data_IF_429165868779
#
_entry.id   IF_429165868779
#
_cell.length_a   1.000
_cell.length_b   1.000
_cell.length_c   1.000
_cell.angle_alpha   90.00
_cell.angle_beta   90.00
_cell.angle_gamma   90.00
#
_symmetry.space_group_name_H-M   'P 1'
#
loop_
_entity.id
_entity.type
_entity.pdbx_description
1 polymer ?
#
# COMPACT_ATOMS: atom_id res chain seq x y z
N UNK A 1 -8.31 26.34 63.26
CA UNK A 1 -7.71 25.97 62.22
C UNK A 1 -8.00 24.78 61.01
N UNK A 2 -8.24 23.73 61.47
CA UNK A 2 -8.96 22.56 60.79
C UNK A 2 -9.47 23.48 59.79
N UNK A 3 -10.71 24.05 59.90
CA UNK A 3 -12.20 24.91 59.36
C UNK A 3 -11.64 25.67 58.29
N UNK A 4 -10.49 26.58 58.48
CA UNK A 4 -9.53 27.22 57.39
C UNK A 4 -9.05 26.68 56.30
N UNK A 5 -8.83 25.54 56.60
CA UNK A 5 -8.41 24.97 55.37
C UNK A 5 -9.09 23.95 54.86
N UNK A 6 -10.01 23.43 55.32
CA UNK A 6 -11.07 22.70 54.69
C UNK A 6 -11.55 23.91 53.96
N UNK A 7 -11.73 24.73 53.97
CA UNK A 7 -12.43 26.47 53.31
C UNK A 7 -11.66 26.15 52.23
N UNK A 8 -10.63 26.40 52.30
CA UNK A 8 -9.32 26.50 51.04
C UNK A 8 -9.60 25.61 50.16
N UNK A 9 -9.19 24.57 50.82
CA UNK A 9 -9.81 23.19 49.87
C UNK A 9 -11.12 23.43 49.00
N UNK A 10 -11.96 23.48 49.50
CA UNK A 10 -13.48 24.00 48.53
C UNK A 10 -13.32 24.83 47.48
N UNK A 11 -12.98 25.89 48.26
CA UNK A 11 -12.38 27.06 46.97
C UNK A 11 -11.80 27.00 46.29
N UNK A 12 -10.70 25.99 46.15
CA UNK A 12 -9.83 25.53 44.99
C UNK A 12 -10.27 24.56 44.30
N UNK A 13 -10.95 23.43 44.77
CA UNK A 13 -12.10 22.60 44.18
C UNK A 13 -12.83 23.47 42.98
N UNK A 14 -13.72 24.38 43.26
CA UNK A 14 -14.76 25.12 42.83
C UNK A 14 -14.07 25.65 41.57
N UNK A 15 -12.83 26.30 42.13
CA UNK A 15 -12.09 27.08 41.08
C UNK A 15 -11.96 26.19 39.40
N UNK A 16 -11.57 25.20 40.41
CA UNK A 16 -10.84 23.93 38.99
C UNK A 16 -11.87 23.02 38.55
N UNK A 17 -12.77 23.01 39.63
CA UNK A 17 -14.29 22.87 38.26
C UNK A 17 -14.81 23.63 37.28
N UNK A 18 -14.67 24.89 37.66
CA UNK A 18 -15.07 25.53 36.89
C UNK A 18 -14.51 26.21 35.92
N UNK A 19 -13.30 25.63 36.06
CA UNK A 19 -12.10 25.65 35.03
C UNK A 19 -12.30 24.32 33.47
N UNK A 20 -12.43 23.37 34.24
CA UNK A 20 -12.54 22.22 33.76
C UNK A 20 -14.09 22.59 32.92
N UNK A 21 -14.96 22.70 33.23
CA UNK A 21 -16.63 23.48 32.87
C UNK A 21 -16.09 24.45 31.50
N UNK A 22 -15.50 25.24 31.58
CA UNK A 22 -15.19 26.10 30.70
C UNK A 22 -14.87 25.82 29.44
N UNK A 23 -13.70 24.52 29.84
CA UNK A 23 -12.77 24.14 29.11
C UNK A 23 -13.37 22.86 28.41
N UNK A 24 -14.58 22.04 28.67
CA UNK A 24 -15.35 21.45 28.33
C UNK A 24 -16.31 22.20 27.00
N UNK A 25 -16.78 22.96 27.60
CA UNK A 25 -18.06 24.32 26.40
C UNK A 25 -17.16 24.51 25.63
N UNK A 26 -15.90 25.30 25.41
CA UNK A 26 -15.07 25.35 24.41
C UNK A 26 -14.75 24.53 23.25
N UNK A 27 -14.58 23.26 23.93
CA UNK A 27 -14.39 21.68 23.16
C UNK A 27 -15.36 21.54 22.32
N UNK A 28 -16.48 21.17 23.09
CA UNK A 28 -17.64 20.92 22.35
C UNK A 28 -18.38 22.04 21.22
N UNK A 29 -17.75 23.28 21.37
CA UNK A 29 -18.26 24.42 20.28
C UNK A 29 -17.28 24.10 19.50
N UNK A 30 -16.14 23.44 19.81
CA UNK A 30 -15.34 23.22 18.58
C UNK A 30 -15.10 22.36 17.54
N UNK A 31 -16.39 21.17 18.48
CA UNK A 31 -16.78 19.77 17.67
C UNK A 31 -17.52 20.23 16.59
N UNK A 32 -18.51 21.02 17.20
CA UNK A 32 -20.00 21.70 16.28
C UNK A 32 -19.27 21.76 15.15
N UNK A 33 -18.24 23.14 15.39
CA UNK A 33 -17.71 24.30 13.92
C UNK A 33 -17.31 22.59 13.14
N UNK A 34 -16.11 21.58 13.60
CA UNK A 34 -15.93 20.65 12.66
C UNK A 34 -16.78 19.75 12.55
N UNK A 35 -17.89 19.53 12.96
CA UNK A 35 -18.74 18.65 12.18
C UNK A 35 -20.05 19.58 11.21
N UNK A 36 -19.51 20.84 11.73
CA UNK A 36 -20.65 21.59 10.03
C UNK A 36 -19.58 22.34 8.99
N UNK A 37 -18.83 21.80 8.94
CA UNK A 37 -17.11 22.11 8.20
C UNK A 37 -17.09 20.60 7.31
N UNK A 38 -17.10 19.88 8.12
CA UNK A 38 -17.09 18.14 7.37
C UNK A 38 -18.63 18.07 6.51
N UNK A 39 -19.59 18.33 7.51
CA UNK A 39 -21.20 18.40 6.59
C UNK A 39 -20.88 19.35 5.05
N UNK A 40 -20.41 20.59 5.00
CA UNK A 40 -19.97 21.50 4.12
C UNK A 40 -19.30 20.65 2.94
N UNK A 41 -18.02 20.06 3.55
CA UNK A 41 -17.18 19.54 2.72
C UNK A 41 -17.88 18.33 1.82
N UNK A 42 -18.65 17.40 2.41
CA UNK A 42 -19.10 16.19 2.01
C UNK A 42 -20.50 16.56 1.17
N UNK A 43 -20.88 18.02 1.20
CA UNK A 43 -22.14 18.69 -0.01
C UNK A 43 -21.10 19.01 -1.20
N UNK A 44 -19.81 19.75 -0.82
CA UNK A 44 -19.39 20.28 -2.17
C UNK A 44 -19.14 19.32 -3.28
N UNK A 45 -18.12 18.02 -1.61
CA UNK A 45 -18.24 16.76 -2.68
C UNK A 45 -18.54 15.68 -3.66
N UNK A 46 -20.37 16.19 -3.16
CA UNK A 46 -21.55 15.28 -3.94
C UNK A 46 -21.55 16.15 -5.41
N UNK A 47 -21.27 17.63 -5.09
CA UNK A 47 -21.32 18.70 -6.61
C UNK A 47 -20.34 18.07 -7.22
N UNK A 48 -19.27 18.10 -7.25
CA UNK A 48 -18.38 17.77 -7.54
C UNK A 48 -18.13 16.77 -8.86
N UNK A 49 -18.65 15.00 -7.91
CA UNK A 49 -19.24 14.41 -8.65
C UNK A 49 -20.27 14.06 -9.48
N UNK A 50 -21.33 15.12 -9.29
CA UNK A 50 -22.36 15.58 -9.99
C UNK A 50 -21.61 16.01 -11.78
N UNK A 51 -20.88 16.95 -11.34
CA UNK A 51 -20.34 18.23 -12.22
C UNK A 51 -19.35 16.94 -13.15
N UNK A 52 -18.71 15.68 -12.84
CA UNK A 52 -17.84 14.62 -13.61
C UNK A 52 -18.54 14.20 -13.95
N UNK A 53 -19.56 13.52 -14.05
CA UNK A 53 -20.75 12.69 -14.41
C UNK A 53 -20.93 13.42 -15.25
N UNK A 54 -21.61 14.27 -15.01
CA UNK A 54 -22.11 15.40 -16.46
C UNK A 54 -21.07 15.78 -17.74
N UNK A 55 -19.81 15.98 -17.68
CA UNK A 55 -18.56 16.30 -18.34
C UNK A 55 -18.71 15.09 -19.18
N UNK A 56 -18.56 13.94 -18.44
CA UNK A 56 -18.83 12.42 -18.87
C UNK A 56 -19.83 12.10 -20.50
N UNK A 57 -21.06 12.34 -19.76
CA UNK A 57 -21.92 12.00 -20.64
C UNK A 57 -21.73 13.21 -21.42
N UNK A 58 -21.40 14.56 -21.30
CA UNK A 58 -21.37 15.83 -22.67
C UNK A 58 -20.42 15.28 -23.47
N UNK A 59 -19.64 14.39 -23.66
CA UNK A 59 -17.98 13.95 -24.47
C UNK A 59 -19.05 12.94 -24.53
N UNK A 60 -19.94 12.23 -25.19
CA UNK A 60 -20.86 11.30 -25.46
C UNK A 60 -21.63 11.61 -26.53
N UNK A 61 -22.03 13.07 -26.98
CA UNK A 61 -23.08 12.93 -27.78
C UNK A 61 -21.87 12.43 -29.36
N UNK A 62 -22.36 11.72 -29.84
CA UNK A 62 -22.04 11.70 -31.55
C UNK A 62 -22.35 12.70 -32.10
N UNK A 63 -21.54 13.09 -32.96
CA UNK A 63 -21.55 14.07 -33.79
C UNK A 63 -22.33 13.44 -35.31
N UNK A 64 -23.89 13.30 -35.70
CA UNK A 64 -24.25 12.56 -36.49
C UNK A 64 -24.05 12.67 -38.28
N UNK A 65 -23.02 13.54 -38.27
CA UNK A 65 -22.24 13.41 -39.92
C UNK A 65 -21.14 12.87 -40.52
N UNK A 66 -20.48 12.00 -39.35
CA UNK A 66 -20.02 10.44 -39.38
C UNK A 66 -19.85 9.66 -40.23
N UNK A 67 -20.01 9.95 -41.68
CA UNK A 67 -20.05 8.59 -42.81
C UNK A 67 -18.97 7.95 -42.59
N UNK A 68 -19.04 6.31 -42.03
CA UNK A 68 -18.01 5.68 -41.65
C UNK A 68 -17.68 4.83 -43.33
N UNK A 69 -16.95 5.22 -43.76
CA UNK A 69 -15.89 4.64 -44.94
C UNK A 69 -15.08 3.33 -44.26
N UNK A 70 -14.90 2.85 -44.48
CA UNK A 70 -14.38 1.62 -43.88
C UNK A 70 -12.92 0.56 -44.56
N UNK A 71 -11.83 1.09 -43.75
CA UNK A 71 -10.44 0.08 -44.28
C UNK A 71 -9.45 0.18 -43.07
N UNK A 72 -9.14 -1.19 -43.39
CA UNK A 72 -8.26 -2.00 -42.48
C UNK A 72 -6.59 -1.17 -42.54
N UNK A 73 -6.08 -1.45 -41.92
CA UNK A 73 -4.91 -1.60 -41.85
C UNK A 73 -4.36 -1.08 -39.68
N UNK A 74 -3.83 -2.08 -39.47
CA UNK A 74 -2.99 -2.25 -38.05
C UNK A 74 -2.26 -1.26 -37.57
N UNK A 75 -1.80 -0.83 -36.23
CA UNK A 75 -1.02 -0.94 -35.80
C UNK A 75 -1.04 -0.16 -34.20
N UNK A 76 -0.31 -0.24 -33.35
CA UNK A 76 -0.47 -0.43 -31.85
C UNK A 76 -0.10 0.73 -30.68
N UNK A 77 -0.76 0.96 -29.68
CA UNK A 77 -0.80 1.15 -28.50
C UNK A 77 -0.51 2.57 -28.29
N UNK A 78 -1.33 3.62 -27.39
CA UNK A 78 -1.22 4.69 -26.38
C UNK A 78 -2.45 5.23 -26.11
N UNK A 79 -2.70 4.86 -25.00
CA UNK A 79 -3.14 5.93 -24.17
C UNK A 79 -3.69 5.16 -23.09
N UNK A 80 -3.63 4.92 -21.69
CA UNK A 80 -3.95 4.36 -20.36
C UNK A 80 -4.82 5.39 -19.34
N UNK A 81 -5.64 5.62 -20.31
CA UNK A 81 -6.52 6.98 -19.69
C UNK A 81 -7.92 6.23 -20.09
N UNK A 82 -8.33 4.93 -20.71
CA UNK A 82 -9.84 4.71 -20.56
C UNK A 82 -9.93 3.37 -20.17
N UNK A 83 -10.06 3.13 -19.04
CA UNK A 83 -10.38 1.65 -19.03
C UNK A 83 -11.83 1.68 -18.09
N UNK A 84 -12.35 2.53 -18.69
CA UNK A 84 -14.03 2.06 -18.11
C UNK A 84 -14.43 0.78 -18.96
N UNK A 85 -13.60 -0.36 -18.33
CA UNK A 85 -14.64 -1.67 -19.18
C UNK A 85 -15.55 -1.96 -18.42
N UNK A 86 -16.58 -2.09 -19.54
CA UNK A 86 -17.88 -2.02 -18.66
C UNK A 86 -17.44 -4.01 -17.78
N UNK A 87 -17.53 -3.73 -16.44
CA UNK A 87 -17.59 -4.75 -15.35
C UNK A 87 -19.41 -5.27 -15.67
N UNK A 88 -19.72 -6.47 -16.02
CA UNK A 88 -21.42 -6.68 -15.99
C UNK A 88 -22.04 -7.89 -15.41
N UNK A 89 -21.34 -7.80 -14.39
CA UNK A 89 -21.38 -8.62 -12.73
C UNK A 89 -21.01 -7.86 -12.23
N UNK A 90 -22.12 -6.83 -11.18
CA UNK A 90 -21.72 -6.12 -9.71
C UNK A 90 -22.53 -7.07 -9.12
N UNK A 91 -22.45 -7.68 -7.70
CA UNK A 91 -23.43 -8.20 -7.13
C UNK A 91 -22.60 -7.14 -5.74
N UNK A 92 -24.14 -6.83 -5.21
CA UNK A 92 -24.30 -5.73 -4.07
C UNK A 92 -24.11 -6.87 -3.10
N UNK A 93 -23.98 -7.18 -1.99
CA UNK A 93 -24.11 -7.53 -0.45
C UNK A 93 -24.05 -6.81 0.41
N UNK A 94 -25.39 -7.05 1.41
CA UNK A 94 -25.71 -6.00 2.48
C UNK A 94 -24.35 -6.10 3.64
N UNK A 95 -24.03 -5.21 3.91
CA UNK A 95 -23.00 -5.46 5.35
C UNK A 95 -24.16 -5.71 6.29
N UNK A 96 -23.82 -6.31 7.10
CA UNK A 96 -24.92 -6.99 8.37
C UNK A 96 -24.64 -5.55 9.12
N UNK A 97 -25.72 -4.51 9.34
CA UNK A 97 -26.19 -3.75 10.71
C UNK A 97 -25.74 -2.00 9.65
N UNK A 98 -25.57 -2.09 8.78
CA UNK A 98 -25.32 -1.16 7.84
C UNK A 98 -26.40 -0.85 6.50
N UNK A 99 -26.74 0.32 6.40
CA UNK A 99 -27.41 0.95 4.94
C UNK A 99 -26.57 0.74 3.78
N UNK A 100 -25.27 0.08 4.01
CA UNK A 100 -24.27 0.15 3.30
C UNK A 100 -24.01 -1.45 2.09
N UNK A 101 -23.97 -1.56 0.69
CA UNK A 101 -24.03 -2.17 0.01
C UNK A 101 -22.76 -2.32 -0.65
N UNK A 102 -21.60 -3.28 -0.43
CA UNK A 102 -20.48 -3.53 -0.57
C UNK A 102 -20.75 -4.46 -2.34
N UNK A 103 -19.87 -3.53 -2.86
CA UNK A 103 -19.47 -4.62 -5.04
C UNK A 103 -18.50 -5.58 -4.21
N UNK A 104 -18.89 -6.30 -4.92
CA UNK A 104 -18.35 -7.62 -4.72
C UNK A 104 -17.67 -7.97 -6.86
N UNK A 105 -16.47 -8.32 -6.52
CA UNK A 105 -15.90 -8.71 -7.90
C UNK A 105 -15.17 -9.94 -7.93
N UNK A 106 -15.94 -11.25 -8.88
CA UNK A 106 -14.36 -12.24 -9.30
C UNK A 106 -13.28 -11.87 -9.65
N UNK A 107 -12.24 -12.56 -8.62
CA UNK A 107 -11.08 -12.32 -8.71
C UNK A 107 -10.44 -12.47 -9.86
N UNK A 108 -10.90 -13.43 -10.90
CA UNK A 108 -10.32 -13.92 -12.41
C UNK A 108 -10.47 -12.50 -13.64
N UNK A 109 -11.97 -11.81 -13.19
CA UNK A 109 -12.15 -11.00 -13.86
C UNK A 109 -11.10 -9.55 -13.11
N UNK A 110 -11.17 -9.12 -11.76
CA UNK A 110 -10.25 -8.38 -11.23
C UNK A 110 -8.81 -8.37 -12.35
N UNK A 111 -8.11 -9.43 -11.77
CA UNK A 111 -6.78 -9.84 -12.70
C UNK A 111 -7.23 -9.96 -14.31
N UNK A 112 -7.91 -10.01 -14.83
CA UNK A 112 -8.00 -10.01 -16.24
C UNK A 112 -8.00 -8.67 -16.68
N UNK A 113 -8.74 -7.51 -16.10
CA UNK A 113 -9.36 -6.01 -16.05
C UNK A 113 -7.62 -5.45 -15.71
N UNK A 114 -6.75 -5.59 -15.18
CA UNK A 114 -5.40 -5.28 -14.51
C UNK A 114 -4.68 -5.77 -15.61
N UNK A 115 -4.21 -7.28 -15.97
CA UNK A 115 -3.57 -7.42 -16.98
C UNK A 115 -4.26 -8.88 -17.87
N UNK A 116 -4.57 -8.81 -19.06
CA UNK A 116 -5.08 -9.65 -19.81
C UNK A 116 -3.83 -10.74 -19.88
N UNK A 117 -2.49 -10.60 -20.00
CA UNK A 117 -1.43 -11.53 -19.98
C UNK A 117 -1.61 -12.56 -18.92
N UNK A 118 -1.93 -12.06 -17.86
CA UNK A 118 -1.92 -13.03 -16.49
C UNK A 118 -2.94 -14.29 -16.33
N UNK A 119 -1.89 -15.37 -16.60
CA UNK A 119 -3.06 -16.99 -16.64
C UNK A 119 -4.03 -17.15 -15.55
N UNK A 120 -5.05 -16.50 -15.21
CA UNK A 120 -5.62 -16.89 -13.63
C UNK A 120 -5.66 -18.41 -13.88
N UNK A 121 -5.52 -19.60 -14.45
CA UNK A 121 -5.66 -20.83 -14.70
C UNK A 121 -4.04 -21.24 -13.50
N UNK A 122 -3.34 -20.40 -13.57
CA UNK A 122 -2.24 -20.62 -12.93
C UNK A 122 -2.23 -20.81 -11.51
N UNK A 123 -1.99 -22.36 -10.79
CA UNK A 123 -1.48 -22.55 -9.67
C UNK A 123 -1.50 -21.58 -8.95
N UNK A 124 -0.22 -20.94 -8.94
CA UNK A 124 0.63 -20.05 -8.32
C UNK A 124 -0.50 -19.12 -7.63
N UNK A 125 -1.08 -18.49 -8.54
CA UNK A 125 -1.99 -17.18 -8.77
C UNK A 125 -3.58 -17.75 -7.46
N UNK A 126 -3.92 -19.08 -7.93
CA UNK A 126 -4.68 -19.53 -7.63
C UNK A 126 -4.79 -19.62 -6.15
N UNK A 127 -3.18 -19.88 -5.89
CA UNK A 127 -3.11 -20.26 -4.20
C UNK A 127 -2.77 -18.91 -3.46
N UNK A 128 -2.15 -17.85 -4.32
CA UNK A 128 -2.06 -16.60 -3.45
C UNK A 128 -3.20 -16.22 -2.96
N UNK A 129 -4.31 -15.85 -4.38
CA UNK A 129 -5.97 -15.24 -3.98
C UNK A 129 -6.02 -16.38 -2.57
N UNK A 130 -5.89 -17.59 -2.97
CA UNK A 130 -6.72 -18.40 -1.59
C UNK A 130 -6.17 -18.12 0.36
N UNK A 131 -4.23 -17.74 -0.19
CA UNK A 131 -4.04 -17.45 0.45
C UNK A 131 -4.36 -15.99 1.75
N UNK A 132 -4.49 -15.03 0.68
CA UNK A 132 -4.85 -13.73 1.04
C UNK A 132 -6.76 -13.69 1.52
N UNK A 133 -7.20 -14.81 0.60
CA UNK A 133 -8.67 -14.85 1.45
C UNK A 133 -8.67 -15.57 3.04
N UNK A 134 -7.66 -16.35 3.28
CA UNK A 134 -7.86 -16.69 4.66
C UNK A 134 -6.92 -15.97 5.33
N UNK A 135 -5.82 -15.01 4.91
CA UNK A 135 -5.62 -14.58 5.94
C UNK A 135 -6.15 -13.32 6.24
N UNK A 136 -6.71 -12.33 5.49
CA UNK A 136 -7.76 -12.01 5.93
C UNK A 136 -9.58 -12.17 6.64
N UNK A 137 -9.22 -13.52 6.40
CA UNK A 137 -10.90 -14.10 7.29
C UNK A 137 -12.26 -13.67 6.08
N UNK A 138 -11.64 -13.64 5.14
CA UNK A 138 -12.84 -13.26 3.98
C UNK A 138 -13.89 -14.77 4.05
N UNK A 139 -15.34 -14.16 3.51
CA UNK A 139 -16.53 -14.85 3.48
C UNK A 139 -16.44 -15.76 1.71
N UNK A 140 -16.09 -16.92 1.31
CA UNK A 140 -15.98 -17.53 0.40
C UNK A 140 -17.37 -17.05 -0.36
N UNK A 141 -16.97 -16.37 -1.45
CA UNK A 141 -18.19 -15.52 -2.16
C UNK A 141 -17.97 -16.07 -3.71
N UNK A 142 -18.74 -16.97 -4.10
CA UNK A 142 -18.65 -17.42 -5.61
C UNK A 142 -19.84 -16.81 -6.57
N UNK A 143 -19.22 -16.12 -7.49
CA UNK A 143 -19.46 -15.35 -8.69
C UNK A 143 -18.95 -15.70 -9.60
N UNK A 144 -20.19 -15.66 -10.88
CA UNK A 144 -19.76 -15.80 -12.48
C UNK A 144 -19.04 -14.92 -12.68
N UNK A 145 -17.42 -15.43 -13.52
CA UNK A 145 -16.54 -14.86 -13.82
C UNK A 145 -16.88 -14.46 -15.34
N UNK A 146 -17.12 -13.48 -15.91
CA UNK A 146 -17.10 -12.97 -17.39
C UNK A 146 -15.55 -13.96 -18.37
N UNK A 147 -14.63 -13.19 -17.61
CA UNK A 147 -13.61 -13.66 -18.12
C UNK A 147 -13.55 -15.13 -18.41
N UNK A 148 -13.39 -15.58 -17.31
CA UNK A 148 -12.95 -16.82 -17.14
C UNK A 148 -14.70 -17.97 -17.73
N UNK A 149 -15.79 -17.60 -17.84
CA UNK A 149 -16.96 -17.93 -17.69
C UNK A 149 -17.21 -19.09 -16.80
N UNK A 150 -16.23 -19.61 -15.79
CA UNK A 150 -16.24 -20.25 -14.38
C UNK A 150 -16.88 -19.54 -13.17
N UNK A 151 -17.03 -19.97 -12.42
CA UNK A 151 -17.34 -19.70 -10.93
C UNK A 151 -16.10 -18.99 -10.19
N UNK A 152 -15.89 -17.91 -9.51
CA UNK A 152 -14.31 -18.06 -9.36
C UNK A 152 -14.85 -16.83 -7.38
N UNK A 153 -13.94 -17.25 -6.85
CA UNK A 153 -14.44 -16.43 -5.50
C UNK A 153 -14.26 -14.78 -6.05
N UNK A 154 -14.91 -14.14 -4.75
CA UNK A 154 -15.26 -12.76 -5.17
C UNK A 154 -14.65 -11.99 -3.98
N UNK A 155 -14.06 -10.64 -4.27
CA UNK A 155 -13.47 -9.77 -3.36
C UNK A 155 -14.39 -8.28 -3.01
N UNK A 156 -14.35 -8.04 -2.37
CA UNK A 156 -14.82 -6.79 -2.00
C UNK A 156 -14.11 -5.66 -2.82
N UNK A 157 -14.75 -4.87 -3.07
CA UNK A 157 -13.76 -3.72 -4.36
C UNK A 157 -12.81 -2.93 -3.72
N UNK A 158 -13.58 -2.64 -2.16
CA UNK A 158 -12.70 -2.00 -1.01
C UNK A 158 -11.23 -2.84 -1.14
N UNK A 159 -11.22 -4.46 -1.40
CA UNK A 159 -9.51 -4.80 -1.50
C UNK A 159 -9.09 -5.48 -2.47
N UNK A 160 -9.64 -5.03 -3.88
CA UNK A 160 -8.84 -5.28 -5.49
C UNK A 160 -7.57 -4.97 -5.05
N UNK A 161 -7.09 -3.22 -4.41
CA UNK A 161 -5.48 -3.21 -4.28
C UNK A 161 -4.63 -4.18 -3.82
N UNK A 162 -5.22 -4.15 -2.48
CA UNK A 162 -4.17 -5.27 -1.57
C UNK A 162 -4.40 -6.70 -2.39
N UNK A 163 -5.73 -6.92 -3.01
CA UNK A 163 -5.19 -8.59 -3.78
C UNK A 163 -4.60 -8.33 -4.65
N UNK A 164 -4.33 -7.14 -5.85
CA UNK A 164 -3.43 -6.92 -6.32
C UNK A 164 -2.42 -7.33 -6.24
N UNK A 165 -1.78 -6.45 -5.03
CA UNK A 165 -0.33 -6.65 -3.94
C UNK A 165 -0.08 -8.00 -3.81
N UNK A 166 -1.14 -8.74 -2.82
CA UNK A 166 -0.83 -10.34 -2.52
C UNK A 166 -0.56 -10.99 -4.00
N UNK A 167 -1.17 -11.04 -4.95
CA UNK A 167 -1.38 -11.44 -5.59
C UNK A 167 0.13 -11.84 -7.02
N UNK A 168 0.36 -10.49 -7.58
CA UNK A 168 1.27 -10.20 -8.16
C UNK A 168 2.14 -9.41 -7.70
N UNK A 169 2.41 -9.02 -6.66
CA UNK A 169 3.07 -8.29 -6.26
C UNK A 169 4.56 -9.72 -5.11
N UNK A 170 3.73 -9.87 -4.46
CA UNK A 170 3.92 -10.72 -3.43
C UNK A 170 5.15 -11.80 -3.66
N UNK A 171 6.49 -11.81 -3.63
CA UNK A 171 7.52 -13.32 -3.94
C UNK A 171 6.63 -14.63 -2.72
N UNK A 172 6.60 -15.53 -3.51
CA UNK A 172 6.36 -16.87 -2.52
C UNK A 172 7.53 -16.85 -1.28
N UNK A 173 7.68 -15.83 -0.20
CA UNK A 173 8.46 -16.09 0.33
C UNK A 173 7.91 -16.43 1.54
N UNK A 174 6.85 -17.23 1.91
CA UNK A 174 6.00 -17.55 2.72
C UNK A 174 6.51 -19.29 2.74
N UNK A 175 6.91 -19.91 2.22
CA UNK A 175 6.98 -21.63 1.15
C UNK A 175 8.47 -21.83 1.56
N UNK A 176 9.41 -20.62 2.63
CA UNK A 176 10.76 -21.56 3.33
C UNK A 176 10.55 -22.08 4.85
N UNK A 177 9.58 -21.59 5.36
CA UNK A 177 9.10 -22.00 6.76
C UNK A 177 9.16 -23.57 6.85
N UNK A 178 8.18 -23.89 5.66
CA UNK A 178 7.25 -24.99 6.04
C UNK A 178 7.75 -26.51 5.23
N UNK A 179 9.12 -25.98 4.21
CA UNK A 179 9.99 -27.30 3.56
C UNK A 179 11.24 -27.36 4.64
N UNK A 180 11.28 -26.65 5.64
CA UNK A 180 12.36 -27.18 6.37
C UNK A 180 12.47 -28.18 7.91
N UNK A 181 10.70 -28.25 8.01
CA UNK A 181 10.01 -28.56 8.93
C UNK A 181 9.53 -30.31 8.88
N UNK A 182 9.78 -31.05 7.16
CA UNK A 182 9.27 -32.15 7.20
C UNK A 182 10.27 -32.90 6.22
N UNK A 183 11.12 -32.79 6.20
CA UNK A 183 12.51 -33.63 5.95
C UNK A 183 13.46 -34.68 6.66
N UNK A 184 13.67 -34.22 8.22
CA UNK A 184 14.50 -35.43 8.79
C UNK A 184 12.70 -36.06 10.00
N UNK A 185 12.64 -37.18 9.58
CA UNK A 185 12.55 -37.98 10.86
C UNK A 185 12.44 -39.90 9.90
N UNK A 186 13.56 -40.32 9.52
CA UNK A 186 13.29 -41.57 9.99
C UNK A 186 15.01 -42.17 10.25
N UNK A 187 15.23 -43.12 11.63
CA UNK A 187 16.68 -43.55 12.05
C UNK A 187 17.49 -42.76 12.71
N UNK A 188 17.44 -42.34 13.65
CA UNK A 188 18.88 -42.64 14.54
C UNK A 188 18.53 -42.27 15.76
N UNK A 189 18.80 -43.41 17.14
CA UNK A 189 18.95 -43.44 18.32
C UNK A 189 19.91 -43.08 19.06
N UNK A 190 20.24 -42.13 19.36
CA UNK A 190 21.06 -42.08 20.28
C UNK A 190 21.05 -40.66 21.34
N UNK A 191 20.55 -40.88 22.70
CA UNK A 191 21.09 -39.63 23.33
C UNK A 191 22.22 -39.09 23.37
N UNK A 192 21.95 -37.75 23.67
CA UNK A 192 22.76 -36.79 24.64
C UNK A 192 21.39 -35.71 24.62
N UNK A 193 21.30 -34.94 26.10
CA UNK A 193 21.07 -33.93 26.04
C UNK A 193 22.03 -32.94 26.23
N UNK A 194 21.16 -32.00 24.87
CA UNK A 194 21.92 -30.38 25.37
C UNK A 194 20.99 -29.41 24.49
N UNK A 195 20.80 -28.70 25.96
CA UNK A 195 19.61 -27.60 25.28
C UNK A 195 20.43 -26.58 24.29
N UNK A 196 19.70 -26.20 23.61
CA UNK A 196 20.11 -25.12 22.14
C UNK A 196 18.81 -24.96 21.74
N UNK A 197 17.79 -23.66 22.31
CA UNK A 197 16.87 -22.68 21.32
C UNK A 197 17.44 -22.42 20.54
N UNK A 198 17.01 -23.13 19.00
CA UNK A 198 17.45 -22.28 17.69
C UNK A 198 16.31 -21.19 17.74
N UNK A 199 16.31 -19.98 18.35
CA UNK A 199 15.32 -18.83 18.57
C UNK A 199 15.72 -18.32 17.10
N UNK A 200 15.42 -18.85 16.01
CA UNK A 200 15.13 -17.65 14.82
C UNK A 200 14.57 -16.76 14.89
N UNK A 201 15.44 -15.62 15.83
CA UNK A 201 15.05 -14.30 15.34
C UNK A 201 15.40 -13.80 14.43
N UNK A 202 14.43 -13.64 13.74
CA UNK A 202 14.42 -12.15 12.96
C UNK A 202 14.98 -10.90 13.40
N UNK A 203 16.15 -10.79 13.13
CA UNK A 203 17.14 -10.28 13.58
C UNK A 203 16.07 -9.14 14.13
N UNK A 204 16.05 -8.05 15.40
CA UNK A 204 15.91 -6.96 15.75
C UNK A 204 16.51 -6.09 15.04
N UNK A 205 16.29 -5.40 14.28
CA UNK A 205 16.38 -4.16 13.27
C UNK A 205 17.84 -3.66 14.16
N UNK A 206 18.85 -3.90 14.25
CA UNK A 206 20.23 -3.36 13.88
C UNK A 206 20.83 -2.44 12.54
N UNK A 207 19.38 -1.81 12.32
CA UNK A 207 19.96 -0.58 11.53
C UNK A 207 20.70 -0.34 12.54
N UNK A 208 22.36 -0.16 12.07
CA UNK A 208 23.48 0.18 12.67
C UNK A 208 23.18 1.72 12.76
N UNK A 209 22.99 2.63 13.20
CA UNK A 209 23.40 3.89 13.33
C UNK A 209 24.18 4.62 12.60
N UNK A 210 25.15 3.64 11.96
CA UNK A 210 26.16 3.85 10.75
C UNK A 210 25.68 4.12 9.46
N UNK A 211 24.65 3.54 9.24
CA UNK A 211 24.01 4.07 7.89
C UNK A 211 23.16 5.50 7.81
N UNK A 212 22.73 5.98 9.29
CA UNK A 212 22.55 7.46 9.34
C UNK A 212 23.44 8.33 9.30
N UNK A 213 24.61 8.02 9.84
CA UNK A 213 26.12 9.02 10.20
C UNK A 213 27.28 9.57 9.22
N UNK A 214 26.55 9.00 7.50
CA UNK A 214 27.67 9.46 6.91
C UNK A 214 27.36 9.93 5.79
N UNK A 215 27.34 11.66 6.65
CA UNK A 215 28.07 12.45 5.24
C UNK A 215 26.91 13.27 4.39
N UNK A 216 25.53 12.14 4.35
CA UNK A 216 24.91 12.71 3.20
C UNK A 216 23.54 12.90 3.61
N UNK A 217 23.42 13.34 4.61
CA UNK A 217 22.09 13.98 4.87
C UNK A 217 21.72 15.32 4.28
N UNK A 218 20.87 15.64 3.74
CA UNK A 218 20.51 16.80 3.35
C UNK A 218 19.07 16.72 4.25
N UNK A 219 18.88 17.96 4.78
CA UNK A 219 18.21 19.08 5.63
C UNK A 219 17.26 19.26 4.22
N UNK A 220 15.85 18.75 4.00
CA UNK A 220 14.92 19.30 3.60
C UNK A 220 13.98 19.37 3.71
N UNK A 221 13.54 20.59 4.05
CA UNK A 221 12.11 21.20 5.10
C UNK A 221 12.48 20.87 6.23
N UNK A 222 13.50 21.02 6.92
CA UNK A 222 14.11 20.47 8.55
C UNK A 222 13.83 19.16 8.64
N UNK A 223 13.14 18.09 7.95
CA UNK A 223 13.59 16.56 7.91
C UNK A 223 14.71 16.00 7.26
N UNK A 224 15.73 15.16 8.54
CA UNK A 224 16.70 14.66 7.97
C UNK A 224 15.94 13.63 7.10
N UNK A 225 16.71 13.26 5.77
CA UNK A 225 16.91 12.69 4.19
C UNK A 225 17.93 12.21 3.99
N UNK A 226 18.39 10.67 3.22
CA UNK A 226 18.92 10.12 2.66
C UNK A 226 19.09 9.76 1.26
N UNK A 227 19.76 10.07 0.90
CA UNK A 227 19.91 9.70 -1.05
C UNK A 227 19.55 8.22 -0.89
N UNK A 228 18.64 7.55 -2.29
CA UNK A 228 18.08 6.24 -2.55
C UNK A 228 19.45 5.56 -2.40
N UNK A 229 20.14 6.03 -3.57
CA UNK A 229 21.79 5.16 -3.91
C UNK A 229 22.08 4.76 -2.79
N UNK A 230 22.66 5.72 -2.38
CA UNK A 230 23.28 5.09 -0.99
C UNK A 230 22.66 4.38 -0.23
N UNK A 231 21.38 4.05 -0.03
CA UNK A 231 20.62 2.95 1.00
C UNK A 231 20.61 1.93 0.15
N UNK A 232 20.63 1.66 -1.13
CA UNK A 232 20.98 0.77 -2.00
C UNK A 232 22.36 0.20 -1.92
N UNK A 233 23.42 1.17 -2.30
CA UNK A 233 24.68 0.77 -1.72
C UNK A 233 25.02 0.06 -0.02
N UNK A 234 24.29 0.80 0.25
CA UNK A 234 24.36 -0.04 2.24
C UNK A 234 23.69 -1.44 2.14
N UNK A 235 22.32 -1.83 1.21
CA UNK A 235 22.24 -3.08 1.56
C UNK A 235 22.28 -3.97 0.42
N UNK A 236 23.07 -4.13 -0.63
CA UNK A 236 23.60 -4.71 -1.83
C UNK A 236 25.15 -4.34 -1.86
N UNK A 237 26.00 -5.43 -1.90
CA UNK A 237 27.24 -5.06 -2.73
C UNK A 237 27.56 -4.76 -4.17
N UNK A 238 28.18 -3.77 -4.19
CA UNK A 238 28.58 -3.76 -5.83
C UNK A 238 27.16 -3.05 -6.53
N UNK A 239 26.16 -2.49 -5.88
CA UNK A 239 25.06 -1.73 -6.20
C UNK A 239 25.55 -1.02 -7.37
N UNK A 240 26.59 0.05 -7.40
CA UNK A 240 26.94 0.70 -8.68
C UNK A 240 27.70 -0.23 -9.61
N UNK A 241 28.04 -1.48 -9.64
CA UNK A 241 28.74 -2.19 -10.63
C UNK A 241 27.76 -3.01 -11.49
N UNK A 242 26.09 -2.73 -11.32
CA UNK A 242 24.96 -3.42 -12.08
C UNK A 242 25.22 -2.66 -13.19
N UNK A 243 24.18 -3.20 -14.60
CA UNK A 243 23.98 -2.73 -15.58
C UNK A 243 23.09 -1.63 -15.37
N UNK A 244 23.28 -0.76 -15.89
CA UNK A 244 22.56 0.67 -15.82
C UNK A 244 20.52 0.31 -15.46
N UNK A 245 20.38 -0.67 -16.96
CA UNK A 245 19.46 -0.87 -17.15
C UNK A 245 18.32 -1.39 -16.03
N UNK A 246 19.12 -1.98 -14.84
CA UNK A 246 18.33 -2.49 -13.72
C UNK A 246 18.30 -1.50 -12.83
N UNK A 247 19.37 -0.54 -12.40
CA UNK A 247 19.63 0.58 -11.96
C UNK A 247 18.34 1.81 -11.90
N UNK A 248 18.10 1.98 -13.23
CA UNK A 248 17.08 2.35 -13.75
C UNK A 248 15.47 1.92 -13.24
N UNK A 249 15.54 0.81 -13.38
CA UNK A 249 14.38 -0.14 -12.84
C UNK A 249 14.08 -0.02 -11.39
N UNK A 250 14.93 -0.47 -10.64
CA UNK A 250 15.02 0.18 -9.13
C UNK A 250 14.21 0.89 -8.59
N UNK A 251 15.36 2.07 -9.10
CA UNK A 251 14.73 3.57 -9.01
C UNK A 251 13.50 4.12 -9.46
N UNK A 252 12.81 3.45 -10.38
CA UNK A 252 11.42 3.65 -10.91
C UNK A 252 10.72 3.08 -9.84
N UNK A 253 11.22 1.95 -9.21
CA UNK A 253 10.37 1.54 -8.20
C UNK A 253 9.98 1.75 -6.84
N UNK A 254 11.24 2.68 -6.89
CA UNK A 254 11.32 3.47 -5.44
C UNK A 254 10.78 4.75 -5.65
N UNK A 255 10.58 5.60 -6.73
CA UNK A 255 9.85 6.33 -7.04
C UNK A 255 8.30 6.18 -7.38
N UNK A 256 7.78 4.94 -7.28
CA UNK A 256 6.25 4.40 -7.30
C UNK A 256 6.06 4.22 -5.51
N UNK A 257 7.08 3.49 -4.79
CA UNK A 257 6.89 3.10 -3.60
C UNK A 257 6.72 4.92 -3.09
N UNK A 258 7.27 5.70 -3.02
CA UNK A 258 7.83 7.23 -2.13
C UNK A 258 6.42 7.76 -2.48
N UNK A 259 5.80 7.48 -3.89
CA UNK A 259 4.21 8.40 -4.11
C UNK A 259 3.17 7.53 -3.46
N UNK A 260 3.63 6.30 -3.24
CA UNK A 260 2.35 5.80 -2.44
C UNK A 260 2.69 5.69 -0.72
N UNK A 261 3.56 5.94 -0.39
CA UNK A 261 3.96 6.28 1.42
C UNK A 261 3.70 7.69 1.40
N UNK A 262 4.22 8.87 1.01
CA UNK A 262 4.07 10.24 1.24
C UNK A 262 3.15 10.86 0.51
N UNK A 263 3.06 11.88 1.23
CA UNK A 263 2.18 12.71 0.80
C UNK A 263 2.67 13.60 -0.28
N UNK A 264 1.80 13.88 -1.32
CA UNK A 264 1.78 14.58 -2.86
C UNK A 264 2.55 15.79 -2.91
N UNK A 265 2.84 16.34 -1.45
CA UNK A 265 4.00 17.23 -1.49
C UNK A 265 5.41 17.11 -1.39
N UNK A 266 5.20 16.17 -0.03
CA UNK A 266 6.42 15.66 0.45
C UNK A 266 6.72 14.68 -0.51
N UNK A 267 6.52 14.16 -1.65
CA UNK A 267 6.87 13.33 -3.39
C UNK A 267 7.33 13.80 -3.75
N UNK A 268 6.56 15.17 -4.35
CA UNK A 268 7.40 16.05 -5.22
C UNK A 268 8.72 16.82 -4.60
N UNK A 269 8.53 17.11 -3.44
CA UNK A 269 10.03 17.59 -2.26
C UNK A 269 11.06 16.28 -2.52
N UNK A 270 10.64 14.79 -2.66
CA UNK A 270 11.80 14.00 -2.27
C UNK A 270 13.00 13.94 -3.60
N UNK A 271 11.95 14.27 -4.66
CA UNK A 271 12.70 14.11 -6.03
C UNK A 271 13.75 15.35 -5.86
N UNK A 272 15.09 15.02 -6.71
CA UNK A 272 16.51 15.41 -6.28
C UNK A 272 17.29 15.31 -7.71
N UNK A 273 18.22 16.44 -7.97
CA UNK A 273 18.88 15.83 -9.05
C UNK A 273 20.34 15.37 -8.74
N UNK A 274 20.54 13.71 -9.32
CA UNK A 274 21.87 13.11 -8.66
C UNK A 274 23.29 13.88 -9.41
N UNK A 275 24.06 13.25 -9.09
CA UNK A 275 25.58 13.82 -9.64
C UNK A 275 25.55 13.73 -11.27
N UNK A 276 25.13 12.83 -11.52
CA UNK A 276 25.25 12.53 -13.11
C UNK A 276 24.29 13.53 -13.99
N UNK A 277 22.91 14.56 -13.19
CA UNK A 277 22.20 15.29 -13.77
C UNK A 277 21.02 14.96 -13.62
N UNK A 278 20.51 13.07 -13.33
CA UNK A 278 19.60 12.51 -13.32
C UNK A 278 18.74 12.43 -12.16
N UNK A 279 17.42 12.49 -12.12
CA UNK A 279 16.87 12.85 -11.26
C UNK A 279 16.51 11.79 -10.31
N UNK A 280 16.61 11.65 -9.08
CA UNK A 280 17.02 10.44 -7.81
C UNK A 280 15.74 10.97 -6.95
N UNK A 281 15.57 10.24 -5.97
CA UNK A 281 14.79 10.45 -5.10
C UNK A 281 16.03 10.52 -3.30
N UNK A 282 15.28 11.09 -2.52
CA UNK A 282 15.65 11.67 -1.08
C UNK A 282 14.60 10.66 -0.68
N UNK A 283 14.98 9.71 0.60
CA UNK A 283 13.86 9.13 1.70
C UNK A 283 14.36 9.99 3.08
N UNK A 284 13.52 10.60 3.34
CA UNK A 284 12.66 11.03 4.72
C UNK A 284 13.34 9.66 5.65
N UNK A 285 13.74 10.00 6.88
CA UNK A 285 14.33 9.27 7.85
C UNK A 285 13.47 8.70 8.70
N UNK A 286 12.08 9.42 8.79
CA UNK A 286 10.67 8.54 9.55
C UNK A 286 10.11 7.25 8.39
N UNK A 287 10.69 6.91 7.23
CA UNK A 287 9.96 6.38 6.76
C UNK A 287 11.23 5.10 6.14
N UNK A 288 12.69 5.23 7.09
CA UNK A 288 13.76 4.67 6.42
C UNK A 288 13.93 2.93 6.54
N UNK A 289 13.30 2.89 7.53
CA UNK A 289 12.67 1.36 8.27
C UNK A 289 11.84 0.67 7.23
N UNK A 290 10.43 1.36 7.04
CA UNK A 290 9.58 0.83 5.97
C UNK A 290 10.80 0.32 4.89
N UNK A 291 11.14 1.32 4.14
CA UNK A 291 12.10 1.06 2.88
C UNK A 291 12.93 0.65 2.80
N UNK A 292 14.24 0.90 3.66
CA UNK A 292 15.16 -0.67 3.77
C UNK A 292 14.34 -2.20 3.79
N UNK A 293 13.31 -2.53 4.49
CA UNK A 293 12.67 -3.79 4.16
C UNK A 293 12.07 -3.50 2.94
N UNK A 294 11.17 -2.99 2.77
CA UNK A 294 11.20 -2.62 1.25
C UNK A 294 11.80 -3.04 -0.12
N UNK A 295 12.99 -2.60 0.19
CA UNK A 295 13.96 -1.98 -1.02
C UNK A 295 15.08 -3.67 -0.77
N UNK A 296 15.16 -4.23 0.27
CA UNK A 296 16.08 -5.31 0.68
C UNK A 296 15.17 -6.20 -0.17
N UNK A 297 13.38 -6.26 0.13
CA UNK A 297 13.17 -7.47 -0.91
C UNK A 297 13.11 -7.34 -2.23
N UNK A 298 12.72 -5.98 -3.07
CA UNK A 298 12.86 -5.38 -4.21
C UNK A 298 14.13 -6.13 -4.86
N UNK A 299 15.38 -5.29 -3.87
CA UNK A 299 16.82 -6.19 -4.92
C UNK A 299 16.88 -7.25 -4.68
N UNK A 300 16.48 -8.29 -3.69
CA UNK A 300 16.54 -9.63 -3.80
C UNK A 300 15.66 -10.23 -4.84
N UNK A 301 14.45 -9.56 -5.25
CA UNK A 301 13.92 -10.32 -6.12
C UNK A 301 14.29 -9.83 -7.95
N UNK A 302 15.20 -8.91 -8.17
CA UNK A 302 15.53 -8.16 -8.98
C UNK A 302 16.86 -9.06 -9.43
N UNK A 303 18.01 -9.70 -7.80
CA UNK A 303 19.11 -9.80 -8.01
C UNK A 303 19.29 -10.85 -6.60
N UNK A 304 18.30 -12.16 -7.62
CA UNK A 304 18.55 -13.08 -6.41
C UNK A 304 19.65 -14.02 -6.47
N UNK A 305 20.79 -13.72 -6.86
CA UNK A 305 22.27 -14.34 -6.71
C UNK A 305 23.38 -13.60 -6.26
N UNK A 306 22.65 -12.21 -5.79
CA UNK A 306 24.22 -11.69 -5.00
C UNK A 306 23.65 -11.54 -3.42
N UNK A 307 25.03 -10.89 -3.15
CA UNK A 307 25.39 -10.68 -1.59
C UNK A 307 24.80 -9.65 -1.31
N UNK A 308 23.83 -9.58 -0.27
CA UNK A 308 23.30 -8.62 0.63
C UNK A 308 23.85 -8.16 2.21
N UNK A 309 24.50 -7.11 2.26
CA UNK A 309 25.16 -6.94 3.89
C UNK A 309 24.41 -7.05 4.53
#
# INVERSE_FOLDING_TARGET
MMDFLLSQVQVFHSEQQKKAENTVGMLEARILELEKANREMAARNKVLEIQILNIEIGNHIPNPNTVVESTSIQEPFKDPKSVTTKIAAVTFLPILGENKFEKYLPWTDIIKNYDPSIATTDPRIKNRVRNFRQDRNLPLIMMKSHCSKVKAAAFPSSLISDLLIAVLVEPDCKKRKQSLENDEIDEIDSYVEDDDDVNCKCNDSVLSDSIVDEGFTTHYQNTKSTVFEKIAQSVLKNYDEFPEKYKVAVKTATGAYLKLVLEKAQFENSKIIGENGEPTFCVPHEEMELFVEWLTCELRRVFPTETFN
#
